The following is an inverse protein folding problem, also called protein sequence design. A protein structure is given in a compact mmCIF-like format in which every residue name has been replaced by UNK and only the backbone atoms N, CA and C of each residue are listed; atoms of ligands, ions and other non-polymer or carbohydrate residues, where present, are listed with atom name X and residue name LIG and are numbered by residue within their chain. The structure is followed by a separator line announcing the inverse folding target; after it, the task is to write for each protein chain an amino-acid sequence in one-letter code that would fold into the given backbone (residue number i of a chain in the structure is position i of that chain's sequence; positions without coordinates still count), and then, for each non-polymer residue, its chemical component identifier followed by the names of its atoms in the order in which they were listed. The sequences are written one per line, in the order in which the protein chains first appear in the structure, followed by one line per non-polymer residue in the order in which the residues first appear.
data_IF_479002524927
#
_entry.id   IF_479002524927
#
_cell.length_a   1.000
_cell.length_b   1.000
_cell.length_c   1.000
_cell.angle_alpha   90.00
_cell.angle_beta   90.00
_cell.angle_gamma   90.00
#
_symmetry.space_group_name_H-M   'P 1'
#
loop_
_entity.id
_entity.type
_entity.pdbx_description
1 polymer ?
#
# COMPACT_ATOMS: atom_id res chain seq x y z
N UNK A 1 30.22 15.39 6.62
CA UNK A 1 31.71 14.29 6.88
C UNK A 1 30.77 12.99 6.90
N UNK A 2 31.37 11.93 6.46
CA UNK A 2 30.74 10.64 5.97
C UNK A 2 30.19 9.85 7.53
N UNK A 3 29.64 8.98 7.37
CA UNK A 3 29.07 6.83 7.16
C UNK A 3 28.46 7.10 6.76
N UNK A 4 28.36 5.79 6.72
CA UNK A 4 27.01 5.27 5.59
C UNK A 4 26.60 3.79 6.06
N UNK A 5 25.99 2.88 5.17
CA UNK A 5 25.39 1.32 5.51
C UNK A 5 23.86 1.80 5.61
N UNK A 6 23.33 0.78 4.71
CA UNK A 6 23.08 -0.50 4.46
C UNK A 6 22.97 -1.37 3.06
N UNK A 7 24.33 -2.01 2.44
CA UNK A 7 24.26 -2.86 2.30
C UNK A 7 23.35 -4.14 2.37
N UNK A 8 22.26 -4.77 1.72
CA UNK A 8 21.79 -6.42 1.97
C UNK A 8 21.18 -6.90 0.45
N UNK A 9 22.67 -7.61 0.07
CA UNK A 9 22.40 -8.36 -0.91
C UNK A 9 22.54 -9.91 -0.69
N UNK A 10 22.01 -10.99 -1.27
CA UNK A 10 22.16 -12.71 -1.82
C UNK A 10 22.36 -13.26 -0.16
N UNK A 11 20.94 -14.45 -0.72
CA UNK A 11 21.32 -15.39 -0.92
C UNK A 11 19.95 -16.89 0.04
N UNK A 12 19.00 -17.33 -0.75
CA UNK A 12 18.45 -18.70 -0.31
C UNK A 12 18.57 -19.31 -1.25
N UNK A 13 18.96 -21.18 -1.51
CA UNK A 13 19.01 -22.00 -2.25
C UNK A 13 17.57 -22.46 -2.38
N UNK A 14 17.50 -23.60 -3.32
CA UNK A 14 16.26 -24.25 -4.03
C UNK A 14 15.83 -25.81 -2.74
N UNK A 15 14.42 -25.95 -2.56
CA UNK A 15 13.59 -27.04 -2.93
C UNK A 15 12.20 -26.98 -2.54
N UNK A 16 11.72 -28.04 -3.49
CA UNK A 16 10.59 -29.02 -3.28
C UNK A 16 9.92 -29.60 -1.53
N UNK A 17 8.75 -29.72 -1.51
CA UNK A 17 7.75 -30.47 -2.27
C UNK A 17 6.04 -30.42 -1.91
N UNK A 18 5.16 -31.67 -2.95
CA UNK A 18 3.95 -30.86 -2.83
C UNK A 18 3.35 -32.18 -1.53
N UNK A 19 2.04 -31.79 -1.72
CA UNK A 19 0.75 -32.33 -1.76
C UNK A 19 -0.04 -32.79 -0.44
N UNK A 20 -1.04 -32.87 0.18
CA UNK A 20 -1.98 -33.47 -0.74
C UNK A 20 -3.70 -33.40 0.51
N UNK A 21 -4.76 -32.67 -0.10
CA UNK A 21 -6.29 -33.02 0.54
C UNK A 21 -6.27 -33.21 1.89
N UNK A 22 -7.73 -33.43 2.29
CA UNK A 22 -9.23 -32.80 1.84
C UNK A 22 -10.37 -33.30 3.56
N UNK A 23 -11.44 -33.03 3.81
CA UNK A 23 -12.68 -31.96 2.70
C UNK A 23 -13.56 -31.95 4.18
N UNK A 24 -14.36 -30.96 3.88
CA UNK A 24 -15.70 -30.56 4.54
C UNK A 24 -15.71 -30.64 6.27
N UNK A 25 -17.09 -30.55 6.93
CA UNK A 25 -17.80 -29.16 6.53
C UNK A 25 -18.34 -29.02 8.25
N UNK A 26 -19.63 -28.02 7.89
CA UNK A 26 -20.95 -27.53 9.05
C UNK A 26 -21.05 -26.48 9.95
N UNK A 27 -21.65 -25.52 9.63
CA UNK A 27 -22.85 -25.36 10.62
C UNK A 27 -22.63 -24.62 12.02
N UNK A 28 -22.55 -23.22 12.32
CA UNK A 28 -24.26 -22.25 12.85
C UNK A 28 -23.80 -21.38 12.76
N UNK A 29 -24.79 -20.11 12.89
CA UNK A 29 -25.54 -18.85 11.87
C UNK A 29 -24.76 -18.06 13.84
N UNK A 30 -24.84 -16.83 13.18
CA UNK A 30 -25.09 -15.42 13.66
C UNK A 30 -23.79 -14.84 14.21
N UNK A 31 -23.46 -14.02 12.81
CA UNK A 31 -22.73 -12.26 13.09
C UNK A 31 -23.80 -11.39 12.01
N UNK A 32 -23.67 -10.07 12.37
CA UNK A 32 -23.98 -9.15 12.58
C UNK A 32 -23.97 -8.30 10.93
N UNK A 33 -25.04 -7.88 10.46
CA UNK A 33 -25.07 -7.59 9.48
C UNK A 33 -24.22 -6.10 9.21
N UNK A 34 -23.21 -5.84 9.25
CA UNK A 34 -22.81 -4.81 8.68
C UNK A 34 -22.99 -4.62 7.06
N UNK A 35 -23.10 -3.42 6.65
CA UNK A 35 -22.99 -3.61 5.06
C UNK A 35 -21.43 -4.26 4.11
N UNK A 36 -21.53 -5.17 4.38
CA UNK A 36 -20.43 -6.07 3.61
C UNK A 36 -20.09 -5.29 2.03
N UNK A 37 -19.10 -4.39 2.20
CA UNK A 37 -18.51 -4.31 1.30
C UNK A 37 -17.65 -5.18 0.85
N UNK A 38 -17.84 -6.58 0.25
CA UNK A 38 -17.18 -7.38 -0.49
C UNK A 38 -16.04 -6.75 -1.59
N UNK A 39 -14.66 -6.18 -0.65
CA UNK A 39 -13.91 -5.93 -2.25
C UNK A 39 -13.26 -7.13 -2.44
N UNK A 40 -13.34 -7.08 -3.76
CA UNK A 40 -13.22 -8.53 -4.29
C UNK A 40 -11.91 -8.77 -4.83
N UNK A 41 -11.12 -9.92 -5.20
CA UNK A 41 -9.97 -9.66 -5.50
C UNK A 41 -9.18 -9.23 -6.64
N UNK A 42 -10.59 -8.87 -7.44
CA UNK A 42 -10.25 -8.05 -8.87
C UNK A 42 -10.43 -6.37 -8.46
N UNK A 43 -10.85 -6.04 -7.24
CA UNK A 43 -10.86 -4.78 -7.16
C UNK A 43 -9.94 -3.74 -6.53
N UNK A 44 -9.57 -2.89 -7.30
CA UNK A 44 -8.13 -1.91 -7.35
C UNK A 44 -8.43 -1.09 -6.40
N UNK A 45 -7.72 -0.55 -5.86
CA UNK A 45 -7.89 0.20 -4.54
C UNK A 45 -5.89 1.00 -4.41
N UNK A 46 -5.84 1.97 -4.63
CA UNK A 46 -4.70 2.94 -4.31
C UNK A 46 -4.30 3.52 -3.05
N UNK A 47 -2.89 2.86 -2.43
CA UNK A 47 -2.96 3.94 -1.23
C UNK A 47 -1.76 4.27 -1.30
N UNK A 48 -1.37 5.36 -0.38
CA UNK A 48 -0.35 6.35 0.17
C UNK A 48 0.07 6.15 1.86
N UNK A 49 1.06 6.40 1.92
CA UNK A 49 1.53 6.01 3.28
C UNK A 49 2.09 7.67 3.87
N UNK A 50 1.76 8.02 4.59
CA UNK A 50 2.08 10.17 5.11
C UNK A 50 2.89 10.04 6.24
N UNK A 51 3.84 10.07 7.00
CA UNK A 51 4.77 10.60 7.83
C UNK A 51 3.95 11.86 8.70
N UNK A 52 3.16 12.05 9.80
CA UNK A 52 2.57 13.06 10.15
C UNK A 52 3.93 14.14 10.23
N UNK A 53 3.70 15.28 10.45
CA UNK A 53 5.25 16.72 10.18
C UNK A 53 5.27 17.02 11.82
N UNK A 54 6.07 17.52 11.85
CA UNK A 54 6.44 17.76 13.30
C UNK A 54 4.36 19.14 13.78
N UNK A 55 3.60 18.78 14.92
CA UNK A 55 2.95 19.59 15.35
C UNK A 55 1.57 18.46 14.82
N UNK A 56 1.61 17.86 13.49
CA UNK A 56 0.40 17.03 12.90
C UNK A 56 0.26 15.62 13.94
N UNK A 57 -1.27 15.76 14.04
CA UNK A 57 -1.56 14.44 14.40
C UNK A 57 -1.24 13.19 12.95
N UNK A 58 -2.20 12.03 13.44
CA UNK A 58 -2.61 10.96 11.69
C UNK A 58 -3.56 11.41 11.16
N UNK A 59 -4.75 12.43 12.11
CA UNK A 59 -5.83 12.76 10.98
C UNK A 59 -5.45 13.90 10.18
N UNK A 60 -4.42 14.93 10.59
CA UNK A 60 -3.79 16.01 9.69
C UNK A 60 -3.21 15.78 8.77
N UNK A 61 -2.47 14.19 9.05
CA UNK A 61 -1.39 13.80 7.71
C UNK A 61 -2.25 12.94 6.74
N UNK A 62 -3.24 12.91 6.52
CA UNK A 62 -4.53 12.59 6.00
C UNK A 62 -4.56 13.09 4.40
N UNK A 63 -4.46 12.57 3.32
CA UNK A 63 -4.45 13.25 1.82
C UNK A 63 -6.39 13.16 1.55
N UNK A 64 -6.56 14.30 1.52
CA UNK A 64 -7.52 15.33 1.23
C UNK A 64 -7.97 15.87 -0.04
N UNK A 65 -6.64 16.15 -0.80
CA UNK A 65 -6.75 16.83 -1.83
C UNK A 65 -7.09 16.17 -3.10
N UNK A 66 -8.60 16.51 -3.89
CA UNK A 66 -9.67 15.97 -4.94
C UNK A 66 -9.13 15.82 -5.96
N UNK A 67 -8.39 17.25 -6.83
CA UNK A 67 -8.01 17.65 -7.83
C UNK A 67 -6.57 17.19 -8.10
N UNK A 68 -6.22 16.31 -9.41
CA UNK A 68 -4.82 16.05 -9.18
C UNK A 68 -4.47 16.13 -10.96
N UNK A 69 -3.17 16.30 -11.53
CA UNK A 69 -2.61 16.72 -12.43
C UNK A 69 -1.20 16.21 -12.94
N UNK A 70 -0.52 15.15 -12.38
CA UNK A 70 0.61 14.62 -12.16
C UNK A 70 0.96 14.12 -13.91
N UNK A 71 1.98 14.66 -14.03
CA UNK A 71 2.43 14.31 -15.79
C UNK A 71 3.91 13.44 -15.58
N UNK A 72 4.25 12.88 -16.63
CA UNK A 72 4.91 11.69 -16.69
C UNK A 72 6.78 12.54 -16.12
N UNK A 73 6.74 13.74 -16.25
CA UNK A 73 8.30 14.58 -15.84
C UNK A 73 7.99 14.88 -14.58
N UNK A 74 6.80 15.32 -13.74
CA UNK A 74 6.62 15.22 -12.80
C UNK A 74 6.79 14.28 -11.51
N UNK A 75 6.34 12.76 -11.91
CA UNK A 75 6.63 12.08 -11.40
C UNK A 75 7.98 11.07 -11.72
N UNK A 76 8.93 11.58 -12.29
CA UNK A 76 9.84 10.72 -13.23
C UNK A 76 10.91 11.58 -11.64
N UNK A 77 10.59 13.04 -11.43
CA UNK A 77 11.38 14.20 -11.12
C UNK A 77 11.29 13.05 -9.47
N UNK A 78 9.85 13.24 -9.15
CA UNK A 78 9.39 13.13 -7.65
C UNK A 78 10.37 11.82 -7.28
N UNK A 79 10.20 10.62 -8.34
CA UNK A 79 11.08 9.69 -8.06
C UNK A 79 12.66 9.15 -8.25
N UNK A 80 13.08 10.50 -8.70
CA UNK A 80 14.22 10.86 -8.47
C UNK A 80 14.99 11.69 -7.66
N UNK A 81 13.64 12.22 -6.76
CA UNK A 81 14.00 13.32 -5.67
C UNK A 81 13.41 12.99 -4.28
N UNK A 82 13.53 12.19 -3.94
CA UNK A 82 12.95 11.48 -2.92
C UNK A 82 13.07 12.33 -1.35
N UNK A 83 13.82 12.87 -1.17
CA UNK A 83 14.41 14.31 -0.57
C UNK A 83 13.17 15.31 -0.45
N UNK A 84 12.47 15.19 -1.50
CA UNK A 84 11.27 16.96 -2.08
C UNK A 84 12.33 17.86 -1.66
N UNK A 85 13.37 18.07 -2.49
CA UNK A 85 14.00 19.09 -2.20
C UNK A 85 13.87 20.61 -3.08
N UNK A 86 12.77 21.23 -2.02
CA UNK A 86 12.19 22.14 -2.45
C UNK A 86 10.33 22.37 -2.02
N UNK A 87 9.73 21.55 -2.15
CA UNK A 87 9.15 21.05 -1.12
C UNK A 87 7.40 20.81 -2.86
N UNK A 88 8.38 20.51 -3.98
CA UNK A 88 7.20 20.12 -4.68
C UNK A 88 6.71 18.98 -5.59
N UNK A 89 7.16 17.60 -5.02
CA UNK A 89 7.12 16.75 -5.59
C UNK A 89 5.40 15.93 -5.39
N UNK A 90 5.14 15.26 -6.25
CA UNK A 90 4.23 14.83 -6.36
C UNK A 90 4.43 14.05 -5.07
N UNK A 91 2.39 13.93 -4.98
CA UNK A 91 1.82 12.80 -4.15
C UNK A 91 1.69 11.42 -4.85
N UNK A 92 2.29 10.67 -4.78
CA UNK A 92 3.10 9.41 -5.10
C UNK A 92 2.32 8.06 -4.54
N UNK A 93 1.60 7.31 -5.42
CA UNK A 93 0.68 6.49 -4.57
C UNK A 93 1.15 4.91 -5.43
N UNK A 94 0.78 3.72 -4.57
CA UNK A 94 0.76 2.52 -4.62
C UNK A 94 -0.81 1.78 -4.93
N UNK A 95 -0.02 0.69 -5.54
CA UNK A 95 -1.40 -0.31 -5.73
C UNK A 95 -1.50 -0.78 -4.28
N UNK A 96 -2.76 -0.84 -3.25
CA UNK A 96 -3.23 -1.52 -2.21
C UNK A 96 -2.58 -3.15 -2.19
N UNK A 97 -1.41 -3.80 -2.10
CA UNK A 97 -1.18 -4.79 -2.61
C UNK A 97 -0.16 -5.49 -1.23
N UNK A 98 0.06 -6.63 -1.08
CA UNK A 98 1.16 -7.05 -0.21
C UNK A 98 2.94 -6.19 -0.48
N UNK A 99 3.14 -6.12 -1.52
CA UNK A 99 4.49 -5.41 -2.04
C UNK A 99 4.19 -4.05 -1.48
N UNK A 100 3.31 -3.48 -1.27
CA UNK A 100 3.05 -1.95 -0.77
C UNK A 100 2.59 -2.44 0.82
N UNK A 101 2.84 -3.32 1.51
CA UNK A 101 2.65 -4.00 3.48
C UNK A 101 4.66 -4.04 3.26
N UNK A 102 5.06 -4.84 2.36
CA UNK A 102 6.55 -5.05 2.15
C UNK A 102 7.27 -3.23 2.23
N UNK A 103 6.75 -2.60 1.33
CA UNK A 103 7.30 -1.06 0.99
C UNK A 103 7.12 -0.16 2.22
N UNK A 104 6.21 -0.53 3.00
CA UNK A 104 5.68 0.38 4.10
C UNK A 104 6.60 -0.36 5.46
N UNK A 105 7.10 -1.60 5.11
CA UNK A 105 8.01 -2.19 6.43
C UNK A 105 7.17 -3.48 7.27
N UNK A 106 6.31 -3.28 7.11
CA UNK A 106 4.40 -3.76 7.93
C UNK A 106 4.43 -5.22 7.35
N UNK A 107 5.09 -5.70 6.70
CA UNK A 107 5.06 -7.11 6.03
C UNK A 107 6.71 -7.50 5.43
N UNK A 108 6.86 -8.95 6.27
CA UNK A 108 7.82 -9.52 5.16
C UNK A 108 7.17 -11.07 4.99
N UNK A 109 7.71 -11.48 3.62
CA UNK A 109 7.98 -13.14 3.45
C UNK A 109 9.44 -13.45 2.80
N UNK A 110 9.68 -14.79 3.01
CA UNK A 110 10.87 -15.18 2.26
C UNK A 110 10.10 -15.52 1.12
N UNK A 111 8.91 -15.85 0.45
CA UNK A 111 8.76 -16.23 -0.85
C UNK A 111 8.41 -15.06 -2.05
N UNK A 112 8.30 -13.74 -1.14
CA UNK A 112 8.08 -12.59 -2.42
C UNK A 112 9.52 -11.84 -2.31
N UNK A 113 9.78 -10.70 -3.95
CA UNK A 113 10.62 -10.70 -3.99
C UNK A 113 11.13 -9.73 -2.99
N UNK A 114 12.28 -9.59 -3.22
CA UNK A 114 13.04 -8.51 -1.36
C UNK A 114 12.95 -6.98 -1.87
N UNK A 115 12.03 -6.37 -1.58
CA UNK A 115 12.34 -5.08 -1.46
C UNK A 115 12.57 -4.18 -0.11
N UNK A 116 13.33 -3.07 -1.00
CA UNK A 116 13.72 -2.21 0.56
C UNK A 116 12.23 -1.79 0.95
N UNK A 117 12.52 -1.63 2.21
CA UNK A 117 11.49 -0.96 3.37
C UNK A 117 11.59 0.78 3.21
N UNK A 118 10.52 1.36 2.89
CA UNK A 118 11.12 3.00 3.22
C UNK A 118 10.95 3.62 4.94
N UNK A 119 12.49 4.20 5.10
CA UNK A 119 12.00 4.30 6.46
C UNK A 119 11.27 5.44 6.83
N UNK A 120 10.27 4.98 8.40
CA UNK A 120 10.17 5.67 8.82
C UNK A 120 8.18 5.50 8.66
N UNK A 121 7.99 4.67 7.44
CA UNK A 121 6.73 4.24 7.14
C UNK A 121 5.86 3.22 8.23
N UNK A 122 6.58 2.21 8.60
CA UNK A 122 6.19 1.45 9.83
C UNK A 122 5.73 2.15 11.29
N UNK A 123 6.33 3.55 11.42
CA UNK A 123 5.44 4.15 12.38
C UNK A 123 4.28 4.42 12.61
N UNK A 124 3.83 3.97 14.28
CA UNK A 124 2.41 3.23 14.45
C UNK A 124 1.31 4.58 13.84
N UNK A 125 2.15 5.78 13.97
CA UNK A 125 0.86 6.61 14.06
C UNK A 125 1.07 7.60 12.49
N UNK A 126 1.71 6.83 11.74
CA UNK A 126 1.62 7.05 10.11
C UNK A 126 0.42 6.61 9.66
N UNK A 127 -0.11 8.07 8.78
CA UNK A 127 -1.05 8.06 8.31
C UNK A 127 -1.57 6.80 7.03
N UNK A 128 -2.29 6.48 6.67
CA UNK A 128 -2.55 5.56 5.49
C UNK A 128 -4.03 5.86 4.72
N UNK A 129 -3.59 6.77 3.43
CA UNK A 129 -4.94 7.21 3.02
C UNK A 129 -5.34 6.00 1.85
N UNK A 130 -6.41 6.26 1.58
CA UNK A 130 -6.78 5.26 0.58
C UNK A 130 -7.94 5.62 -0.68
N UNK A 131 -7.84 5.76 -1.89
CA UNK A 131 -8.66 5.88 -2.34
C UNK A 131 -9.44 4.47 -3.09
N UNK A 132 -10.61 3.96 -2.52
CA UNK A 132 -11.73 3.58 -2.79
C UNK A 132 -11.83 3.11 -4.75
N UNK A 133 -12.55 2.23 -5.04
CA UNK A 133 -12.60 1.80 -5.81
C UNK A 133 -13.42 2.45 -6.82
N UNK A 134 -14.36 3.16 -6.40
CA UNK A 134 -15.05 4.66 -6.95
C UNK A 134 -14.11 5.46 -7.52
N UNK A 135 -13.21 5.82 -6.68
CA UNK A 135 -12.19 7.09 -6.90
C UNK A 135 -11.34 6.48 -8.20
N UNK A 136 -10.67 5.48 -7.85
CA UNK A 136 -9.73 4.71 -8.92
C UNK A 136 -10.08 4.24 -10.10
N UNK A 137 -11.34 4.34 -10.35
CA UNK A 137 -12.15 4.29 -11.49
C UNK A 137 -12.55 5.81 -12.02
N UNK A 138 -12.02 7.07 -11.92
CA UNK A 138 -11.65 8.27 -12.10
C UNK A 138 -10.77 9.37 -12.62
N UNK A 139 -9.63 7.99 -12.17
CA UNK A 139 -8.14 8.36 -12.45
C UNK A 139 -7.35 7.82 -13.68
N UNK A 140 -6.60 8.17 -14.13
CA UNK A 140 -5.60 8.03 -14.74
C UNK A 140 -4.24 7.92 -14.02
N UNK A 141 -4.05 6.49 -14.15
CA UNK A 141 -2.24 6.82 -13.37
C UNK A 141 -1.00 6.85 -14.03
N UNK A 142 -0.48 7.68 -13.70
CA UNK A 142 0.86 8.16 -14.48
C UNK A 142 2.38 7.39 -13.84
N UNK A 143 2.81 6.89 -14.75
CA UNK A 143 3.84 6.04 -14.19
C UNK A 143 5.02 6.84 -14.99
N UNK A 144 6.79 6.58 -13.86
CA UNK A 144 7.49 7.64 -14.25
C UNK A 144 8.25 7.21 -15.28
N UNK A 145 8.58 7.93 -16.58
CA UNK A 145 9.97 7.69 -17.49
C UNK A 145 10.74 6.90 -16.85
N UNK A 146 11.67 5.38 -17.26
CA UNK A 146 12.71 4.67 -16.42
C UNK A 146 13.61 4.61 -17.93
N UNK A 147 13.57 5.27 -18.79
CA UNK A 147 14.09 4.67 -19.69
C UNK A 147 15.55 5.71 -19.98
N UNK A 148 15.51 6.65 -18.98
CA UNK A 148 16.97 8.12 -19.30
C UNK A 148 18.08 7.14 -18.86
N UNK A 149 18.69 7.85 -18.95
CA UNK A 149 20.38 7.16 -18.50
C UNK A 149 20.61 7.22 -17.00
N UNK A 150 20.05 8.08 -16.39
CA UNK A 150 19.82 8.63 -14.76
C UNK A 150 19.92 7.18 -14.23
N UNK A 151 18.63 6.56 -14.18
CA UNK A 151 18.07 5.08 -13.76
C UNK A 151 19.00 4.16 -13.76
N UNK A 152 19.23 3.54 -12.40
CA UNK A 152 20.56 1.85 -12.19
C UNK A 152 19.09 0.88 -12.58
N UNK A 153 19.17 -0.21 -12.49
CA UNK A 153 18.63 -0.96 -12.42
C UNK A 153 17.81 -1.53 -10.71
N UNK A 154 18.63 -1.05 -10.17
CA UNK A 154 18.12 -0.68 -8.53
C UNK A 154 16.95 -0.21 -8.28
N UNK A 155 17.11 1.10 -8.91
CA UNK A 155 15.97 2.63 -9.01
C UNK A 155 14.40 2.36 -9.59
N UNK A 156 14.82 1.34 -11.23
CA UNK A 156 13.73 0.66 -11.62
C UNK A 156 12.93 -0.25 -10.78
N UNK A 157 13.66 -0.62 -10.10
CA UNK A 157 13.35 -1.99 -9.27
C UNK A 157 12.42 -0.97 -8.00
N UNK A 158 13.24 -0.40 -7.37
CA UNK A 158 12.36 0.30 -6.56
C UNK A 158 10.78 1.42 -6.60
N UNK A 159 11.37 1.66 -7.73
CA UNK A 159 9.80 2.81 -8.19
C UNK A 159 9.00 1.33 -8.94
N UNK A 160 9.03 0.32 -9.01
CA UNK A 160 8.05 -0.64 -9.58
C UNK A 160 7.14 -0.92 -8.56
N UNK A 161 5.79 0.10 -9.17
CA UNK A 161 4.60 -0.09 -8.43
C UNK A 161 3.58 1.23 -8.10
N UNK A 162 5.06 2.28 -8.01
CA UNK A 162 4.76 3.53 -7.73
C UNK A 162 4.44 4.35 -8.98
N UNK A 163 3.09 5.39 -8.54
CA UNK A 163 2.62 6.29 -9.76
C UNK A 163 2.03 7.28 -9.25
N UNK A 164 2.18 8.31 -10.04
CA UNK A 164 1.20 9.80 -9.82
C UNK A 164 -0.03 9.35 -10.63
N UNK A 165 -1.23 10.23 -10.18
CA UNK A 165 -2.36 10.27 -10.60
C UNK A 165 -2.71 11.67 -11.23
N UNK A 166 -3.83 11.54 -12.24
CA UNK A 166 -4.51 12.51 -12.68
C UNK A 166 -5.82 12.25 -12.84
N UNK A 167 -7.06 13.65 -12.67
CA UNK A 167 -8.19 13.31 -12.32
C UNK A 167 -8.80 13.94 -11.33
N UNK A 168 -10.36 13.85 -11.31
CA UNK A 168 -10.95 14.42 -9.78
C UNK A 168 -11.76 13.48 -9.04
N UNK A 169 -11.42 13.41 -8.10
CA UNK A 169 -12.19 12.81 -6.86
C UNK A 169 -13.28 13.56 -6.44
N UNK A 170 -13.86 12.61 -5.36
CA UNK A 170 -15.19 13.27 -4.39
C UNK A 170 -14.45 13.11 -3.11
N UNK A 171 -14.71 13.71 -1.77
CA UNK A 171 -14.25 13.41 -0.45
C UNK A 171 -15.21 12.11 0.15
N UNK A 172 -15.77 11.13 -0.64
CA UNK A 172 -16.31 9.77 -0.13
C UNK A 172 -15.52 8.64 -1.01
N UNK A 173 -15.16 9.58 -2.15
CA UNK A 173 -13.85 8.11 -2.49
C UNK A 173 -12.39 8.04 -1.73
N UNK A 174 -12.47 8.66 -0.75
CA UNK A 174 -11.41 8.39 0.23
C UNK A 174 -11.65 7.77 1.69
N UNK A 175 -10.92 6.62 2.01
CA UNK A 175 -10.71 6.40 3.25
C UNK A 175 -10.06 6.36 4.19
N UNK A 176 -9.69 5.96 4.87
CA UNK A 176 -8.58 6.55 5.69
C UNK A 176 -8.39 5.30 6.94
N UNK A 177 -6.84 5.40 7.36
CA UNK A 177 -6.24 4.78 8.90
C UNK A 177 -5.32 4.46 9.25
N UNK A 178 -4.72 4.55 10.14
CA UNK A 178 -2.78 4.43 10.74
C UNK A 178 -2.48 3.29 10.75
N UNK A 179 -1.00 3.32 10.24
CA UNK A 179 -0.16 1.69 9.91
C UNK A 179 -0.39 1.01 11.50
N UNK A 180 -0.62 1.39 12.65
CA UNK A 180 -1.10 1.19 13.90
C UNK A 180 -2.16 0.00 13.75
N UNK A 181 -3.22 0.63 13.33
CA UNK A 181 -4.63 -0.38 12.77
C UNK A 181 -4.30 -1.26 11.76
N UNK A 182 -3.28 -1.31 11.35
CA UNK A 182 -2.88 -2.06 9.98
C UNK A 182 -2.05 -3.00 10.92
N UNK A 183 -0.78 -2.98 11.56
CA UNK A 183 -0.06 -3.76 12.25
C UNK A 183 -1.48 -4.74 12.87
N UNK A 184 -2.11 -4.25 14.15
CA UNK A 184 -3.02 -4.70 14.58
C UNK A 184 -3.84 -6.06 14.03
N UNK A 185 -4.33 -5.37 12.67
CA UNK A 185 -5.07 -6.70 11.77
C UNK A 185 -4.19 -7.32 11.42
N UNK A 186 -2.86 -7.03 11.02
CA UNK A 186 -1.57 -8.09 10.66
C UNK A 186 -1.28 -9.05 11.59
N UNK A 187 -1.45 -8.93 13.20
CA UNK A 187 -1.10 -9.59 13.86
C UNK A 187 -2.15 -10.83 14.22
N UNK A 188 -3.28 -10.23 13.68
CA UNK A 188 -4.55 -11.87 13.65
C UNK A 188 -4.38 -12.96 12.37
N UNK A 189 -3.70 -11.65 10.95
CA UNK A 189 -3.59 -12.54 9.89
C UNK A 189 -1.83 -13.06 10.04
N UNK A 190 -2.46 -14.49 9.18
CA UNK A 190 -1.30 -15.50 9.32
C UNK A 190 -1.51 -15.34 7.55
N UNK A 191 -0.20 -16.09 6.83
CA UNK A 191 -0.42 -15.50 5.19
C UNK A 191 -0.12 -17.35 4.77
N UNK A 192 -0.16 -17.95 5.97
CA UNK A 192 0.51 -19.30 5.37
C UNK A 192 -0.94 -20.10 5.23
N UNK A 193 -2.07 -19.47 5.95
CA UNK A 193 -3.80 -20.17 6.09
C UNK A 193 -4.47 -19.88 4.91
N UNK A 194 -4.18 -20.56 3.80
CA UNK A 194 -3.99 -20.10 2.33
C UNK A 194 -5.80 -20.18 2.02
N UNK A 195 -6.87 -20.50 2.35
CA UNK A 195 -8.31 -20.46 2.09
C UNK A 195 -9.75 -19.25 2.31
N UNK A 196 -9.44 -18.98 3.56
CA UNK A 196 -9.94 -18.09 4.54
C UNK A 196 -9.21 -16.57 5.33
N UNK A 197 -7.99 -16.90 5.15
CA UNK A 197 -7.82 -16.03 5.56
C UNK A 197 -6.85 -14.59 5.06
N UNK A 198 -8.01 -13.59 4.61
CA UNK A 198 -7.52 -12.46 4.14
C UNK A 198 -7.40 -11.63 5.19
N UNK A 199 -6.44 -10.50 4.57
CA UNK A 199 -5.90 -9.21 5.82
C UNK A 199 -7.50 -8.40 6.01
N UNK A 200 -8.12 -8.17 6.61
CA UNK A 200 -9.21 -7.20 6.81
C UNK A 200 -8.54 -5.87 7.44
N UNK A 201 -8.69 -4.97 7.06
CA UNK A 201 -8.69 -3.69 7.80
C UNK A 201 -9.95 -2.67 8.05
N UNK A 202 -9.76 -2.18 8.92
CA UNK A 202 -11.25 -1.35 9.17
C UNK A 202 -10.39 0.18 8.70
N UNK A 203 -11.46 0.62 7.44
CA UNK A 203 -10.93 2.09 7.09
C UNK A 203 -11.79 3.27 7.41
N UNK A 204 -11.87 4.22 8.39
CA UNK A 204 -12.98 5.02 8.35
C UNK A 204 -12.83 6.33 7.32
N UNK A 205 -14.37 6.75 7.05
CA UNK A 205 -14.35 7.44 5.90
C UNK A 205 -14.11 8.91 6.33
N UNK A 206 -14.14 10.31 5.53
CA UNK A 206 -14.53 11.44 5.98
C UNK A 206 -15.77 11.89 7.20
N UNK A 207 -16.46 11.44 7.01
CA UNK A 207 -17.72 11.43 7.39
C UNK A 207 -18.12 10.82 8.58
N UNK A 208 -16.77 9.43 8.99
CA UNK A 208 -16.75 8.85 10.56
C UNK A 208 -17.18 7.42 10.37
N UNK A 209 -17.97 6.77 8.80
CA UNK A 209 -18.42 5.35 8.76
C UNK A 209 -17.19 4.73 8.55
N UNK A 210 -17.39 3.55 9.23
CA UNK A 210 -16.28 2.24 8.97
C UNK A 210 -16.69 1.63 7.23
N UNK A 211 -15.22 1.43 6.65
CA UNK A 211 -15.66 0.68 5.25
C UNK A 211 -14.39 -0.58 5.89
N UNK A 212 -15.08 -1.82 5.67
CA UNK A 212 -13.82 -2.68 5.35
C UNK A 212 -13.32 -2.79 4.07
N UNK A 213 -11.72 -3.20 4.40
CA UNK A 213 -11.27 -3.29 2.85
C UNK A 213 -10.42 -4.28 3.23
N UNK A 214 -10.88 -5.28 2.16
CA UNK A 214 -10.05 -6.78 2.34
C UNK A 214 -9.02 -7.11 1.30
N UNK A 215 -7.80 -7.32 1.77
CA UNK A 215 -6.73 -7.32 0.94
C UNK A 215 -6.60 -9.38 0.84
N UNK A 216 -6.88 -9.51 -0.42
CA UNK A 216 -6.63 -10.99 -0.80
C UNK A 216 -5.54 -11.54 -1.20
N UNK A 217 -5.04 -12.84 -0.97
CA UNK A 217 -4.03 -13.34 -1.68
C UNK A 217 -4.30 -13.44 -2.69
N UNK A 218 -3.71 -13.25 -4.41
CA UNK A 218 -3.51 -13.06 -5.34
C UNK A 218 -2.75 -14.32 -5.63
N UNK A 219 -3.06 -15.33 -6.08
CA UNK A 219 -2.82 -16.81 -6.83
C UNK A 219 -2.24 -16.90 -7.94
#
# INVERSE_FOLDING_TARGET
MLLPICLAWLNLPSAFSRSIWSSAASHDRRQTMFPQVDVDADTVVYVRFQIPRSGQTSRDARVTETSWDSDVGSVTATCMDFFNSGGTNDQLWRYFDISTLQYAGLFRASCLMGMAAQSGLDGDNVAGSFILPSGVAKLRTIGPDTNGDGWTAQDRQAVTGIFGIAGQLDASDFAYTTVGAIKDSLMDWDPRKRYDNQLRLSLEKNNGDSVPLTLGLIH
#
